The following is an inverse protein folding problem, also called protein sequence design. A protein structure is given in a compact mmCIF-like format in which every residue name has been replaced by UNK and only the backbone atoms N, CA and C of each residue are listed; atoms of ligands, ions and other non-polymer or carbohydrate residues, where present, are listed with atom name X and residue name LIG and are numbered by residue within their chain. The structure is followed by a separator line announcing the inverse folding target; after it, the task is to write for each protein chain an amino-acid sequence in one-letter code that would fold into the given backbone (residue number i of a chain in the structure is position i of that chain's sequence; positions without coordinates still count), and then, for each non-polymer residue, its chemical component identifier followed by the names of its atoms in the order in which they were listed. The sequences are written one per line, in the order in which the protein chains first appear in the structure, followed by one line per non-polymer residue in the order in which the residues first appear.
data_IF_453031351812
#
_entry.id   IF_453031351812
#
_cell.length_a   1.000
_cell.length_b   1.000
_cell.length_c   1.000
_cell.angle_alpha   90.00
_cell.angle_beta   90.00
_cell.angle_gamma   90.00
#
_symmetry.space_group_name_H-M   'P 1'
#
loop_
_entity.id
_entity.type
_entity.pdbx_description
1 polymer ?
#
# COMPACT_ATOMS: atom_id res chain seq x y z
N UNK A 1 33.34 4.76 -43.94
CA UNK A 1 33.89 4.70 -42.66
C UNK A 1 32.70 5.48 -41.81
N UNK A 2 31.86 4.81 -40.90
CA UNK A 2 30.97 5.69 -40.46
C UNK A 2 30.84 4.11 -39.27
N UNK A 3 31.18 4.70 -38.18
CA UNK A 3 31.42 4.20 -36.63
C UNK A 3 29.90 4.49 -36.35
N UNK A 4 28.65 3.60 -36.27
CA UNK A 4 28.15 3.02 -35.34
C UNK A 4 28.52 3.40 -33.61
N UNK A 5 27.92 4.21 -33.03
CA UNK A 5 28.19 4.13 -32.05
C UNK A 5 27.51 2.97 -30.92
N UNK A 6 27.94 1.98 -30.52
CA UNK A 6 27.57 1.31 -29.41
C UNK A 6 27.19 1.80 -28.52
N UNK A 7 25.93 1.43 -28.13
CA UNK A 7 24.93 1.77 -27.14
C UNK A 7 25.20 1.21 -25.79
N UNK A 8 25.88 1.38 -24.69
CA UNK A 8 25.90 0.63 -23.11
C UNK A 8 24.67 -0.09 -23.15
N UNK A 9 25.37 -1.73 -22.68
CA UNK A 9 24.10 -2.77 -22.41
C UNK A 9 23.69 -2.77 -21.35
N UNK A 10 23.86 -1.32 -20.43
CA UNK A 10 23.46 -0.90 -19.09
C UNK A 10 22.46 -0.66 -19.03
N UNK A 11 21.11 -0.53 -19.76
CA UNK A 11 20.02 -0.84 -19.40
C UNK A 11 19.62 -1.78 -18.89
N UNK A 12 19.66 -2.29 -17.29
CA UNK A 12 18.74 -3.02 -16.77
C UNK A 12 17.37 -3.14 -16.77
N UNK A 13 16.56 -3.65 -17.06
CA UNK A 13 14.99 -3.58 -17.67
C UNK A 13 14.77 -2.77 -16.29
N UNK A 14 13.62 -1.51 -17.00
CA UNK A 14 12.56 -1.10 -16.39
C UNK A 14 11.27 -2.36 -15.32
N UNK A 15 12.36 -2.71 -14.16
CA UNK A 15 11.67 -3.44 -13.83
C UNK A 15 10.78 -3.00 -12.98
N UNK A 16 9.32 -3.68 -13.53
CA UNK A 16 8.16 -3.44 -13.20
C UNK A 16 7.83 -3.70 -11.38
N UNK A 17 7.98 -2.66 -10.94
CA UNK A 17 8.25 -2.56 -9.46
C UNK A 17 7.10 -3.26 -8.20
N UNK A 18 6.18 -3.71 -9.41
CA UNK A 18 5.08 -4.42 -9.18
C UNK A 18 5.45 -6.26 -9.00
N UNK A 19 6.34 -6.16 -10.33
CA UNK A 19 6.51 -7.46 -10.35
C UNK A 19 8.13 -7.78 -9.11
N UNK A 20 8.92 -6.98 -8.70
CA UNK A 20 9.72 -7.59 -7.53
C UNK A 20 9.41 -7.62 -6.87
N UNK A 21 8.27 -7.22 -5.87
CA UNK A 21 7.42 -6.88 -4.98
C UNK A 21 6.75 -8.63 -4.63
N UNK A 22 6.05 -8.87 -6.51
CA UNK A 22 5.66 -10.39 -6.44
C UNK A 22 6.39 -11.40 -6.31
N UNK A 23 7.36 -11.22 -6.50
CA UNK A 23 8.35 -12.41 -6.61
C UNK A 23 9.02 -12.71 -4.96
N UNK A 24 8.16 -14.13 -4.77
CA UNK A 24 8.41 -14.38 -3.54
C UNK A 24 9.97 -15.22 -3.15
N UNK A 25 10.21 -15.16 -3.86
CA UNK A 25 12.33 -15.61 -3.85
C UNK A 25 12.97 -15.03 -3.50
N UNK A 26 12.12 -14.33 -2.01
CA UNK A 26 13.26 -12.66 -0.96
C UNK A 26 14.59 -13.18 -0.91
N UNK A 27 15.42 -11.97 -1.90
CA UNK A 27 16.90 -12.58 -1.02
C UNK A 27 17.25 -11.91 0.20
N UNK A 28 17.20 -11.73 1.10
CA UNK A 28 17.13 -10.94 2.28
C UNK A 28 18.23 -9.81 2.45
N UNK A 29 18.56 -9.74 1.46
CA UNK A 29 20.01 -8.49 0.97
C UNK A 29 19.91 -7.29 -0.04
N UNK A 30 18.88 -7.35 -0.59
CA UNK A 30 17.85 -6.73 -1.29
C UNK A 30 17.18 -5.05 -0.99
N UNK A 31 17.25 -5.23 0.26
CA UNK A 31 16.81 -4.09 1.01
C UNK A 31 16.73 -2.73 0.19
N UNK A 32 17.81 -1.88 -0.20
CA UNK A 32 17.88 -1.24 -1.20
C UNK A 32 17.12 -0.99 -2.25
N UNK A 33 17.11 -2.22 -3.09
CA UNK A 33 16.50 -2.46 -4.01
C UNK A 33 14.85 -2.22 -4.26
N UNK A 34 14.33 -3.26 -3.03
CA UNK A 34 12.82 -2.73 -2.49
C UNK A 34 12.64 -1.68 -1.96
N UNK A 35 13.37 -0.97 -1.68
CA UNK A 35 13.23 0.70 -1.15
C UNK A 35 13.22 1.10 -2.97
N UNK A 36 13.77 1.47 -3.17
CA UNK A 36 13.49 2.00 -4.62
C UNK A 36 12.49 1.56 -5.76
N UNK A 37 12.36 0.59 -5.34
CA UNK A 37 10.54 0.19 -6.18
C UNK A 37 9.91 0.99 -5.20
N UNK A 38 9.38 0.53 -3.78
CA UNK A 38 8.41 1.37 -2.88
C UNK A 38 8.31 2.55 -3.53
N UNK A 39 9.49 3.11 -3.68
CA UNK A 39 9.86 4.64 -4.07
C UNK A 39 8.95 4.80 -4.96
N UNK A 40 9.58 3.88 -6.17
CA UNK A 40 8.64 4.65 -7.80
C UNK A 40 6.94 3.78 -7.75
N UNK A 41 7.02 3.49 -6.89
CA UNK A 41 5.50 3.24 -6.92
C UNK A 41 4.79 4.21 -6.05
N UNK A 42 5.34 4.49 -5.12
CA UNK A 42 4.76 6.08 -4.53
C UNK A 42 4.88 7.19 -5.72
N UNK A 43 6.05 7.37 -6.57
CA UNK A 43 5.85 8.27 -7.13
C UNK A 43 5.03 8.09 -9.09
N UNK A 44 4.50 6.92 -9.38
CA UNK A 44 3.61 6.28 -9.91
C UNK A 44 2.36 6.71 -9.52
N UNK A 45 1.97 6.91 -7.86
CA UNK A 45 0.45 6.55 -7.89
C UNK A 45 0.13 8.27 -7.71
N UNK A 46 1.84 8.91 -6.97
CA UNK A 46 1.32 10.53 -7.02
C UNK A 46 1.13 11.30 -8.17
N UNK A 47 1.57 10.55 -9.59
CA UNK A 47 1.81 11.07 -10.85
C UNK A 47 0.01 11.03 -11.20
N UNK A 48 -0.47 9.60 -10.77
CA UNK A 48 -1.96 9.46 -11.15
C UNK A 48 -2.95 10.25 -10.64
N UNK A 49 -2.44 10.41 -9.43
CA UNK A 49 -3.24 11.32 -8.35
C UNK A 49 -3.32 12.68 -9.45
N UNK A 50 -1.85 13.04 -9.64
CA UNK A 50 -2.11 14.74 -10.22
C UNK A 50 -2.59 14.61 -11.82
N UNK A 51 -2.67 13.74 -12.06
CA UNK A 51 -3.80 13.28 -13.14
C UNK A 51 -5.00 13.62 -13.24
N UNK A 52 -5.59 13.71 -11.69
CA UNK A 52 -7.00 13.67 -11.80
C UNK A 52 -7.82 11.69 -12.03
N UNK A 53 -6.95 10.42 -12.23
CA UNK A 53 -6.89 9.58 -13.03
C UNK A 53 -7.22 8.65 -11.13
N UNK A 54 -8.06 9.03 -10.36
CA UNK A 54 -8.31 8.86 -8.74
C UNK A 54 -8.50 6.80 -8.75
N UNK A 55 -9.26 6.75 -9.62
CA UNK A 55 -9.43 5.28 -9.87
C UNK A 55 -8.05 4.36 -10.20
N UNK A 56 -7.02 5.02 -11.03
CA UNK A 56 -6.08 4.11 -11.39
C UNK A 56 -5.26 4.19 -10.15
N UNK A 57 -5.17 5.57 -9.43
CA UNK A 57 -4.51 5.54 -8.39
C UNK A 57 -4.32 4.71 -7.15
N UNK A 58 -6.05 4.93 -6.87
CA UNK A 58 -6.67 4.16 -6.10
C UNK A 58 -5.97 2.56 -6.26
N UNK A 59 -6.70 1.77 -7.21
CA UNK A 59 -6.16 0.51 -7.18
C UNK A 59 -4.75 -0.01 -7.34
N UNK A 60 -4.32 0.96 -8.10
CA UNK A 60 -2.12 0.38 -8.01
C UNK A 60 -2.19 0.41 -6.31
N UNK A 61 -2.68 2.01 -5.52
CA UNK A 61 -1.78 2.28 -4.82
C UNK A 61 -2.67 0.98 -3.56
N UNK A 62 -3.72 0.56 -3.41
CA UNK A 62 -4.39 -0.91 -3.17
C UNK A 62 -3.06 -2.09 -3.25
N UNK A 63 -3.10 -2.25 -4.51
CA UNK A 63 -1.78 -3.52 -5.36
C UNK A 63 -0.59 -3.37 -4.41
N UNK A 64 -0.34 -2.21 -4.41
CA UNK A 64 1.06 -1.55 -3.85
C UNK A 64 1.20 -2.14 -1.98
N UNK A 65 0.17 -1.73 -1.80
CA UNK A 65 -0.07 -1.81 -0.12
C UNK A 65 0.17 -3.39 -0.05
N UNK A 66 -0.72 -4.19 -0.53
CA UNK A 66 -0.85 -5.83 0.30
C UNK A 66 0.30 -6.53 -0.08
N UNK A 67 1.33 -5.88 -1.59
CA UNK A 67 2.45 -6.65 -1.64
C UNK A 67 3.67 -6.02 -0.69
N UNK A 68 3.61 -4.99 -0.62
CA UNK A 68 4.62 -4.36 0.55
C UNK A 68 4.32 -5.15 1.52
N UNK A 69 3.18 -5.09 2.34
CA UNK A 69 2.84 -5.86 3.77
C UNK A 69 3.20 -7.41 3.60
N UNK A 70 3.19 -7.87 2.21
CA UNK A 70 4.09 -9.60 2.33
C UNK A 70 5.32 -10.00 2.13
N UNK A 71 6.13 -8.19 1.64
CA UNK A 71 7.16 -8.81 1.27
C UNK A 71 8.48 -8.41 2.15
N UNK A 72 7.96 -6.94 2.75
CA UNK A 72 9.10 -5.91 3.57
C UNK A 72 9.35 -6.44 4.93
N UNK A 73 8.50 -7.43 5.62
CA UNK A 73 8.39 -8.19 6.59
C UNK A 73 9.48 -9.09 6.14
N UNK A 74 9.65 -9.54 5.50
CA UNK A 74 11.46 -11.01 5.14
C UNK A 74 12.20 -10.42 5.08
N UNK A 75 12.16 -9.01 5.14
CA UNK A 75 13.59 -8.43 4.38
C UNK A 75 14.55 -8.42 5.75
N UNK A 76 15.91 -8.85 5.52
CA UNK A 76 16.94 -8.13 6.64
C UNK A 76 17.11 -7.10 7.50
N UNK A 77 16.41 -5.97 6.54
CA UNK A 77 16.59 -4.93 6.94
C UNK A 77 15.09 -4.15 6.20
N UNK A 78 14.42 -4.23 6.98
CA UNK A 78 12.50 -3.49 6.52
C UNK A 78 12.53 -1.70 6.60
N UNK A 79 13.37 -1.33 7.17
CA UNK A 79 13.35 -0.08 8.19
C UNK A 79 12.70 0.50 6.42
N UNK A 80 14.20 0.47 6.08
CA UNK A 80 14.21 1.75 4.96
C UNK A 80 12.76 1.76 3.57
N UNK A 81 12.55 0.41 3.19
CA UNK A 81 11.45 0.50 2.34
C UNK A 81 9.75 0.39 3.26
N UNK A 82 9.48 0.22 4.58
CA UNK A 82 8.63 0.41 5.17
C UNK A 82 7.90 1.98 5.12
N UNK A 83 9.29 2.89 5.52
CA UNK A 83 9.52 4.26 5.72
C UNK A 83 8.52 4.76 4.73
N UNK A 84 9.40 4.55 3.15
CA UNK A 84 8.77 5.03 1.77
C UNK A 84 7.60 4.54 1.64
N UNK A 85 6.48 3.35 2.26
CA UNK A 85 5.70 2.88 2.27
C UNK A 85 4.59 3.60 2.93
N UNK A 86 4.69 3.91 4.24
CA UNK A 86 4.10 4.69 4.61
C UNK A 86 3.58 6.65 4.04
N UNK A 87 4.19 6.78 2.91
CA UNK A 87 3.63 7.30 1.74
C UNK A 87 2.34 7.07 1.44
N UNK A 88 2.05 6.09 0.65
CA UNK A 88 0.87 5.24 -0.02
C UNK A 88 0.04 5.40 1.24
N UNK A 89 -0.27 5.49 2.23
CA UNK A 89 -1.62 5.68 3.23
C UNK A 89 -2.26 6.87 2.83
N UNK A 90 -1.73 7.83 3.29
CA UNK A 90 -2.19 9.46 2.76
C UNK A 90 -3.37 9.40 1.02
N UNK A 91 -2.16 8.77 0.35
CA UNK A 91 -2.18 8.73 -1.54
C UNK A 91 -2.98 7.91 -1.11
N UNK A 92 -3.37 6.55 -1.29
CA UNK A 92 -4.34 6.24 -1.00
C UNK A 92 -5.27 6.85 -0.47
N UNK A 93 -5.52 6.79 0.84
CA UNK A 93 -7.26 7.32 1.50
C UNK A 93 -7.90 8.63 0.71
N UNK A 94 -6.81 9.49 -0.29
CA UNK A 94 -7.31 10.63 -0.98
C UNK A 94 -7.73 10.11 -2.16
N UNK A 95 -6.91 9.26 -2.94
CA UNK A 95 -7.65 8.23 -4.29
C UNK A 95 -8.63 8.00 -3.87
N UNK A 96 -9.16 7.54 -2.68
CA UNK A 96 -10.48 6.81 -2.49
C UNK A 96 -11.46 7.80 -2.63
N UNK A 97 -10.95 8.54 -1.46
CA UNK A 97 -12.68 10.08 -1.49
C UNK A 97 -12.87 10.51 -2.69
N UNK A 98 -11.47 10.37 -3.59
CA UNK A 98 -11.72 10.96 -5.49
C UNK A 98 -12.38 9.68 -6.08
N UNK A 99 -12.13 8.79 -6.19
CA UNK A 99 -12.39 7.65 -7.12
C UNK A 99 -14.19 7.21 -7.37
N UNK A 100 -14.80 7.64 -5.90
CA UNK A 100 -16.17 7.62 -6.51
C UNK A 100 -16.45 6.19 -5.48
N UNK A 101 -15.10 5.62 -4.70
CA UNK A 101 -15.57 4.29 -4.05
C UNK A 101 -16.50 4.61 -3.28
N UNK A 102 -17.53 3.42 -2.67
CA UNK A 102 -18.10 3.69 -1.68
C UNK A 102 -17.87 3.35 0.08
N UNK A 103 -18.32 4.48 0.96
CA UNK A 103 -17.73 4.81 2.30
C UNK A 103 -17.50 3.26 2.61
N UNK A 104 -18.93 2.11 2.84
CA UNK A 104 -18.18 1.12 2.80
C UNK A 104 -17.57 -0.05 2.30
N UNK A 105 -17.11 0.51 1.27
CA UNK A 105 -16.51 -0.24 0.54
C UNK A 105 -14.84 0.19 1.01
N UNK A 106 -14.66 1.13 1.48
CA UNK A 106 -13.54 1.73 2.22
C UNK A 106 -13.52 0.96 3.73
N UNK A 107 -14.53 1.13 4.32
CA UNK A 107 -14.27 0.54 5.37
C UNK A 107 -14.51 -0.97 5.66
N UNK A 108 -14.85 -1.65 4.40
CA UNK A 108 -14.96 -3.18 4.79
C UNK A 108 -13.30 -3.45 3.92
N UNK A 109 -12.56 -2.73 3.27
CA UNK A 109 -11.18 -2.95 2.67
C UNK A 109 -10.19 -2.76 4.11
N UNK A 110 -10.50 -1.53 4.81
CA UNK A 110 -9.69 -1.11 6.08
C UNK A 110 -9.69 -2.04 6.93
N UNK A 111 -10.86 -2.86 7.13
CA UNK A 111 -11.31 -3.92 8.36
C UNK A 111 -10.44 -5.33 8.08
N UNK A 112 -10.73 -5.93 6.44
CA UNK A 112 -10.44 -6.78 5.62
C UNK A 112 -8.48 -6.74 6.07
N UNK A 113 -7.77 -5.54 5.73
CA UNK A 113 -6.69 -5.27 5.97
C UNK A 113 -6.00 -5.75 7.47
N UNK A 114 -6.73 -5.05 8.28
CA UNK A 114 -6.59 -4.91 9.69
C UNK A 114 -6.73 -6.69 10.39
N UNK A 115 -7.85 -7.20 9.81
CA UNK A 115 -7.65 -8.79 10.34
C UNK A 115 -7.31 -9.87 10.39
N UNK A 116 -6.25 -9.01 8.67
CA UNK A 116 -5.46 -10.00 8.39
C UNK A 116 -4.25 -9.64 8.92
N UNK A 117 -4.15 -8.83 10.11
CA UNK A 117 -2.97 -8.54 10.30
C UNK A 117 -1.65 -7.46 9.70
N UNK A 118 -2.59 -6.93 8.58
CA UNK A 118 -1.55 -5.73 7.72
C UNK A 118 -0.90 -5.02 8.17
N UNK A 119 0.19 -4.96 8.99
CA UNK A 119 1.41 -3.61 9.26
C UNK A 119 2.44 -3.09 8.56
N UNK A 120 2.17 -3.21 7.48
CA UNK A 120 3.23 -2.54 6.91
C UNK A 120 2.35 -1.71 5.18
N UNK A 121 1.90 -0.71 4.94
CA UNK A 121 2.07 0.17 5.86
C UNK A 121 1.04 0.42 6.98
N UNK A 122 1.05 1.03 8.09
CA UNK A 122 0.70 0.80 8.98
C UNK A 122 -0.84 1.41 8.65
N UNK A 123 -2.15 1.11 8.53
CA UNK A 123 -3.58 1.35 8.38
C UNK A 123 -4.33 1.64 9.40
N UNK A 124 -5.28 3.14 9.28
CA UNK A 124 -5.84 3.46 10.26
C UNK A 124 -6.91 4.43 9.85
N UNK A 125 -7.95 3.87 10.48
CA UNK A 125 -9.32 4.84 10.23
C UNK A 125 -9.24 6.04 10.28
N UNK A 126 -8.04 6.80 11.11
CA UNK A 126 -7.99 8.11 11.08
C UNK A 126 -7.59 8.57 9.76
N UNK A 127 -6.38 8.09 9.35
CA UNK A 127 -6.28 8.02 7.50
C UNK A 127 -7.08 7.99 6.95
N UNK A 128 -7.79 7.61 6.74
CA UNK A 128 -9.52 7.27 5.98
C UNK A 128 -10.63 8.19 6.38
N UNK A 129 -10.31 8.84 7.72
CA UNK A 129 -11.95 9.78 7.52
C UNK A 129 -12.60 10.64 6.23
N UNK A 130 -11.44 11.24 5.70
CA UNK A 130 -12.22 11.81 4.51
C UNK A 130 -12.89 10.65 3.85
N UNK A 131 -12.36 9.43 3.34
CA UNK A 131 -12.91 8.39 2.56
C UNK A 131 -13.94 7.80 2.88
N UNK A 132 -14.40 7.40 4.60
CA UNK A 132 -15.11 7.11 5.11
C UNK A 132 -16.39 7.97 5.60
N UNK A 133 -16.10 9.21 5.79
CA UNK A 133 -17.22 10.04 6.10
C UNK A 133 -17.76 9.59 7.23
N UNK A 134 -19.30 9.99 7.82
CA UNK A 134 -19.69 9.64 8.96
C UNK A 134 -19.73 8.00 8.69
N UNK A 135 -21.13 8.08 7.49
CA UNK A 135 -21.34 6.78 7.57
C UNK A 135 -20.81 5.42 7.05
N UNK A 136 -19.25 5.60 6.35
CA UNK A 136 -18.40 4.69 6.52
C UNK A 136 -17.88 4.29 8.04
N UNK A 137 -17.40 5.47 8.42
CA UNK A 137 -17.08 5.59 10.21
C UNK A 137 -17.78 4.80 10.96
N UNK A 138 -19.32 4.98 10.89
CA UNK A 138 -20.25 4.27 11.62
C UNK A 138 -20.16 2.77 11.40
N UNK A 139 -20.17 2.18 9.94
CA UNK A 139 -19.88 1.26 9.67
C UNK A 139 -18.78 0.47 10.41
N UNK A 140 -17.85 1.10 10.04
CA UNK A 140 -16.25 0.66 10.62
C UNK A 140 -16.25 0.33 11.90
N UNK A 141 -16.86 1.15 12.79
CA UNK A 141 -17.14 1.14 14.05
C UNK A 141 -17.91 -0.06 14.56
N UNK A 142 -19.41 -0.13 13.64
CA UNK A 142 -20.00 -0.87 14.23
C UNK A 142 -19.15 -2.88 13.70
N UNK A 143 -18.61 -2.80 12.89
CA UNK A 143 -17.65 -3.83 12.32
C UNK A 143 -16.80 -4.21 13.12
N UNK A 144 -16.05 -2.94 13.62
CA UNK A 144 -14.85 -3.75 14.23
C UNK A 144 -15.31 -4.01 15.67
N UNK A 145 -16.55 -3.68 16.36
CA UNK A 145 -17.32 -4.24 17.71
C UNK A 145 -17.65 -6.09 17.67
N UNK A 146 -17.84 -6.25 16.21
CA UNK A 146 -18.43 -7.36 15.93
C UNK A 146 -17.99 -8.56 15.75
N UNK A 147 -16.70 -7.89 15.63
CA UNK A 147 -14.77 -8.67 15.68
C UNK A 147 -14.71 -8.90 16.94
N UNK A 148 -14.48 -8.27 17.58
CA UNK A 148 -14.32 -7.80 19.01
C UNK A 148 -14.71 -8.97 20.32
N UNK A 149 -16.33 -9.06 19.36
CA UNK A 149 -17.21 -9.73 20.48
C UNK A 149 -16.89 -11.54 20.37
N UNK A 150 -16.54 -11.38 18.61
CA UNK A 150 -16.63 -12.72 18.04
C UNK A 150 -15.05 -13.64 18.49
N UNK A 151 -13.51 -12.65 18.65
CA UNK A 151 -12.97 -13.38 19.24
C UNK A 151 -12.01 -11.97 19.86
N UNK A 152 -11.91 -12.34 21.11
CA UNK A 152 -11.40 -11.24 21.91
C UNK A 152 -9.80 -11.20 22.05
N UNK A 153 -9.53 -11.94 20.83
CA UNK A 153 -7.72 -11.88 20.75
C UNK A 153 -7.31 -11.29 19.45
N UNK A 154 -8.47 -10.88 18.56
CA UNK A 154 -8.66 -10.13 17.54
C UNK A 154 -8.60 -8.87 17.76
N UNK A 155 -9.27 -8.91 18.88
CA UNK A 155 -9.58 -7.13 19.50
C UNK A 155 -8.47 -6.08 19.94
N UNK A 156 -7.15 -7.02 20.28
CA UNK A 156 -6.08 -6.43 21.36
C UNK A 156 -5.68 -5.63 19.57
N UNK A 157 -5.37 -6.35 18.59
CA UNK A 157 -4.27 -5.71 17.43
C UNK A 157 -5.07 -4.56 16.75
N UNK A 158 -6.22 -4.28 17.17
CA UNK A 158 -6.96 -2.94 16.67
C UNK A 158 -7.19 -1.96 17.00
N UNK A 159 -7.02 -2.08 18.75
CA UNK A 159 -6.97 -0.63 19.47
C UNK A 159 -5.46 0.15 19.29
N UNK A 160 -4.47 -0.25 18.45
CA UNK A 160 -3.78 0.58 18.77
C UNK A 160 -3.57 1.60 17.70
N UNK A 161 -4.59 2.95 17.56
CA UNK A 161 -3.80 4.08 17.26
C UNK A 161 -4.36 5.07 17.51
#
# INVERSE_FOLDING_TARGET
MTSSPDLPDDLLPDADPLALLADPGVVPDRAEEYTAAVRDLVREVEALSGLEEWASAEALARRAIVLIDRTVPLLADPGAPAAEAAALVPLHALACARSGLGPDEVARWLLTAQANGQEVPALSAGAYAEALGPEGAAGYTASLAALHDLDPGTAARLDTD
#
